data_IF_612166423772
#
_entry.id   IF_612166423772
#
_cell.length_a   1.000
_cell.length_b   1.000
_cell.length_c   1.000
_cell.angle_alpha   90.00
_cell.angle_beta   90.00
_cell.angle_gamma   90.00
#
_symmetry.space_group_name_H-M   'P 1'
#
loop_
_entity.id
_entity.type
_entity.pdbx_description
1 polymer ?
#
# COMPACT_ATOMS: atom_id res chain seq x y z
N UNK A 1 16.48 -23.19 -31.31
CA UNK A 1 15.71 -23.14 -30.40
C UNK A 1 14.84 -23.33 -28.95
N UNK A 2 16.05 -21.87 -28.67
CA UNK A 2 15.99 -22.05 -27.60
C UNK A 2 14.52 -21.01 -26.47
N UNK A 3 13.75 -21.68 -26.32
CA UNK A 3 12.18 -20.83 -25.55
C UNK A 3 12.80 -20.27 -24.33
N UNK A 4 13.65 -19.01 -24.25
CA UNK A 4 13.99 -18.70 -22.48
C UNK A 4 12.68 -18.51 -22.10
N UNK A 5 12.40 -19.02 -21.22
CA UNK A 5 11.36 -19.28 -20.09
C UNK A 5 11.24 -17.64 -19.22
N UNK A 6 9.99 -17.19 -19.54
CA UNK A 6 9.97 -15.77 -18.98
C UNK A 6 9.51 -15.71 -17.56
N UNK A 7 10.42 -16.51 -16.93
CA UNK A 7 10.70 -16.27 -15.00
C UNK A 7 9.87 -14.96 -14.77
N UNK A 8 9.26 -14.58 -13.99
CA UNK A 8 9.07 -13.14 -13.96
C UNK A 8 10.08 -13.01 -13.10
N UNK A 9 10.12 -11.39 -13.48
CA UNK A 9 10.90 -10.55 -12.71
C UNK A 9 10.54 -10.15 -11.17
N UNK A 10 10.27 -11.35 -10.70
CA UNK A 10 10.09 -11.31 -8.89
C UNK A 10 10.84 -10.05 -8.20
N UNK A 11 11.41 -9.39 -8.86
CA UNK A 11 12.33 -8.14 -7.64
C UNK A 11 11.87 -7.14 -8.53
N UNK A 12 10.58 -6.74 -8.83
CA UNK A 12 10.23 -4.81 -8.90
C UNK A 12 10.57 -4.33 -7.97
N UNK A 13 11.36 -3.59 -7.62
CA UNK A 13 12.03 -2.41 -6.62
C UNK A 13 11.02 -1.87 -6.46
N UNK A 14 10.08 -1.56 -7.23
CA UNK A 14 8.96 -0.24 -6.86
C UNK A 14 8.17 -1.15 -6.26
N UNK A 15 7.51 -2.41 -6.32
CA UNK A 15 6.21 -3.18 -6.06
C UNK A 15 7.08 -3.29 -4.25
N UNK A 16 8.55 -3.99 -4.41
CA UNK A 16 9.30 -4.27 -2.82
C UNK A 16 9.01 -2.87 -1.84
N UNK A 17 9.14 -1.70 -2.51
CA UNK A 17 9.02 -0.26 -1.87
C UNK A 17 8.04 0.14 -1.59
N UNK A 18 6.61 -0.65 -2.06
CA UNK A 18 5.15 -0.32 -2.07
C UNK A 18 4.89 -1.01 -1.23
N UNK A 19 5.40 -2.36 -0.88
CA UNK A 19 5.05 -3.32 -0.07
C UNK A 19 5.48 -3.34 0.99
N UNK A 20 6.63 -2.62 1.20
CA UNK A 20 7.30 -1.94 2.55
C UNK A 20 6.21 -0.93 3.10
N UNK A 21 5.96 -0.03 2.33
CA UNK A 21 5.33 1.59 2.70
C UNK A 21 3.81 0.75 3.10
N UNK A 22 3.30 0.51 2.45
CA UNK A 22 1.87 -0.63 3.02
C UNK A 22 2.14 -1.24 4.08
N UNK A 23 3.18 -1.62 4.64
CA UNK A 23 2.87 -2.56 6.26
C UNK A 23 3.13 -1.75 7.03
N UNK A 24 4.19 -0.55 6.43
CA UNK A 24 3.95 0.61 7.76
C UNK A 24 2.90 1.47 8.16
N UNK A 25 2.53 1.54 6.64
CA UNK A 25 0.82 2.23 7.29
C UNK A 25 -0.17 1.06 7.98
N UNK A 26 0.10 -0.08 7.52
CA UNK A 26 -1.00 -1.03 8.46
C UNK A 26 -0.36 -0.91 9.87
N UNK A 27 0.65 -1.07 10.18
CA UNK A 27 0.97 -0.86 11.53
C UNK A 27 0.73 0.68 12.43
N UNK A 28 0.72 1.70 11.58
CA UNK A 28 0.28 2.79 12.55
C UNK A 28 -1.29 3.09 12.23
N UNK A 29 -1.99 2.49 11.43
CA UNK A 29 -3.80 2.15 11.73
C UNK A 29 -4.11 0.95 12.61
N UNK A 30 -3.34 -0.22 12.70
CA UNK A 30 -3.45 -1.45 13.98
C UNK A 30 -3.96 -1.07 15.17
N UNK A 31 -3.40 0.09 15.93
CA UNK A 31 -3.85 0.28 17.57
C UNK A 31 -5.11 1.57 17.76
N UNK A 32 -5.35 1.96 16.68
CA UNK A 32 -6.82 2.97 16.27
C UNK A 32 -8.15 2.09 16.44
N UNK A 33 -9.03 2.77 16.87
CA UNK A 33 -10.85 2.27 17.50
C UNK A 33 -10.81 1.35 16.23
N UNK A 34 -12.36 0.56 16.92
CA UNK A 34 -12.34 -0.39 15.63
C UNK A 34 -13.34 0.27 14.60
N UNK A 35 -14.02 0.96 14.22
CA UNK A 35 -14.78 2.19 13.66
C UNK A 35 -13.66 2.63 12.54
N UNK A 36 -13.13 3.21 13.17
CA UNK A 36 -11.94 4.29 11.94
C UNK A 36 -11.36 3.01 11.34
N UNK A 37 -10.47 2.41 11.87
CA UNK A 37 -9.88 1.09 11.82
C UNK A 37 -9.80 0.19 10.61
N UNK A 38 -11.19 -0.04 10.62
CA UNK A 38 -12.06 -0.87 9.49
C UNK A 38 -11.74 0.13 8.04
N UNK A 39 -12.36 1.33 8.35
CA UNK A 39 -12.23 2.34 7.06
C UNK A 39 -11.06 2.18 6.58
N UNK A 40 -9.81 2.57 7.35
CA UNK A 40 -8.82 2.79 6.47
C UNK A 40 -8.09 1.53 6.06
N UNK A 41 -8.56 0.21 7.25
CA UNK A 41 -8.03 -0.88 6.64
C UNK A 41 -8.44 -1.48 4.98
N UNK A 42 -10.09 -1.20 5.03
CA UNK A 42 -10.33 -1.27 3.37
C UNK A 42 -9.84 -0.13 2.53
N UNK A 43 -9.61 0.85 2.99
CA UNK A 43 -8.32 2.26 2.10
C UNK A 43 -7.26 1.50 1.84
N UNK A 44 -6.51 0.79 2.66
CA UNK A 44 -5.56 0.24 2.39
C UNK A 44 -5.17 -0.79 1.64
N UNK A 45 -6.45 -2.03 1.50
CA UNK A 45 -7.02 -3.29 0.87
C UNK A 45 -6.74 -2.42 -0.82
N UNK A 46 -7.53 -1.57 -1.02
CA UNK A 46 -7.98 -0.98 -2.38
C UNK A 46 -6.41 -0.55 -2.87
N UNK A 47 -5.64 0.12 -2.14
CA UNK A 47 -4.13 1.01 -3.11
C UNK A 47 -3.49 -0.86 -3.13
N UNK A 48 -3.46 -1.66 -2.48
CA UNK A 48 -2.99 -2.77 -2.32
C UNK A 48 -3.30 -3.56 -3.61
N UNK A 49 -4.49 -3.82 -3.75
CA UNK A 49 -5.21 -4.10 -4.75
C UNK A 49 -4.96 -3.39 -6.43
N UNK A 50 -4.93 -1.89 -6.23
CA UNK A 50 -4.18 -1.25 -7.71
C UNK A 50 -2.91 -1.27 -8.19
N UNK A 51 -1.84 -1.69 -6.54
CA UNK A 51 -1.13 -2.00 -6.89
C UNK A 51 -0.04 -3.18 -8.14
N UNK A 52 -1.18 -3.77 -7.50
CA UNK A 52 -1.07 -5.63 -8.62
C UNK A 52 -1.07 -4.93 -10.24
N UNK A 53 -1.64 -3.77 -10.00
CA UNK A 53 -2.25 -3.14 -11.93
C UNK A 53 -1.39 -2.00 -11.79
N UNK A 54 -0.91 -0.65 -11.39
CA UNK A 54 -0.02 0.01 -11.43
C UNK A 54 0.36 0.88 -10.01
N UNK A 55 1.37 0.49 -10.01
CA UNK A 55 2.38 0.66 -9.29
C UNK A 55 2.66 2.17 -8.43
N UNK A 56 3.00 3.02 -9.61
CA UNK A 56 2.92 4.32 -9.73
C UNK A 56 2.27 4.90 -9.05
N UNK A 57 0.47 4.97 -10.15
CA UNK A 57 -0.88 5.34 -8.91
C UNK A 57 -0.70 4.70 -7.38
N UNK A 58 -1.03 3.37 -7.26
CA UNK A 58 -0.92 2.77 -5.88
C UNK A 58 0.40 3.74 -4.91
N UNK A 59 1.48 4.20 -5.42
CA UNK A 59 2.17 4.47 -4.48
C UNK A 59 2.29 6.44 -4.50
N UNK A 60 1.41 7.27 -5.29
CA UNK A 60 0.53 8.21 -5.21
C UNK A 60 -0.75 8.44 -3.89
N UNK A 61 -1.67 7.41 -4.27
CA UNK A 61 -2.66 7.13 -3.83
C UNK A 61 -1.86 6.91 -2.21
N UNK A 62 -1.01 6.06 -1.66
CA UNK A 62 -0.35 6.03 -0.15
C UNK A 62 -0.24 7.32 0.21
N UNK A 63 0.76 8.21 -0.37
CA UNK A 63 1.12 9.42 0.19
C UNK A 63 0.25 10.56 0.48
N UNK A 64 -1.29 10.05 -0.38
CA UNK A 64 -2.61 11.01 -0.49
C UNK A 64 -3.20 10.24 1.26
N UNK A 65 -3.06 9.07 1.12
CA UNK A 65 -3.72 8.67 2.24
C UNK A 65 -2.55 9.21 3.24
N UNK A 66 -1.65 8.88 3.44
CA UNK A 66 -0.87 8.99 4.77
C UNK A 66 -0.70 10.59 5.29
N UNK A 67 -0.80 11.68 4.17
CA UNK A 67 -1.10 12.36 4.26
C UNK A 67 -2.52 12.97 5.44
N UNK A 68 -3.45 12.97 4.85
CA UNK A 68 -4.66 13.20 5.03
C UNK A 68 -4.59 11.77 6.58
N UNK A 69 -4.33 10.83 6.52
CA UNK A 69 -3.77 10.31 7.67
C UNK A 69 -3.45 11.08 9.05
N UNK A 70 -2.41 11.64 8.69
CA UNK A 70 -1.72 12.70 9.30
C UNK A 70 -2.18 13.90 9.63
N UNK A 71 -2.55 14.33 8.77
CA UNK A 71 -3.83 15.74 8.93
C UNK A 71 -5.01 15.32 9.97
N UNK A 72 -5.09 14.17 10.67
CA UNK A 72 -6.49 13.86 10.87
C UNK A 72 -6.16 13.65 12.81
N UNK A 73 -7.24 14.28 13.26
CA UNK A 73 -7.43 14.35 14.74
C UNK A 73 -7.02 12.18 15.12
N UNK A 74 -7.46 11.89 14.90
CA UNK A 74 -7.41 10.48 15.36
C UNK A 74 -5.85 10.00 15.51
N UNK A 75 -4.91 10.86 14.61
CA UNK A 75 -3.69 10.08 14.63
C UNK A 75 -2.41 10.56 15.60
N UNK A 76 -2.94 11.14 16.22
CA UNK A 76 -2.28 11.97 17.92
C UNK A 76 -2.99 11.59 19.04
#
# INVERSE_FOLDING_TARGET
MSGVGNEPEWDDPVLTRLARRLRDAHRLVAPLPPETRQRLIRHLLAITDLAKRDAELADRRLDAFLADFQGSPDAL
#
